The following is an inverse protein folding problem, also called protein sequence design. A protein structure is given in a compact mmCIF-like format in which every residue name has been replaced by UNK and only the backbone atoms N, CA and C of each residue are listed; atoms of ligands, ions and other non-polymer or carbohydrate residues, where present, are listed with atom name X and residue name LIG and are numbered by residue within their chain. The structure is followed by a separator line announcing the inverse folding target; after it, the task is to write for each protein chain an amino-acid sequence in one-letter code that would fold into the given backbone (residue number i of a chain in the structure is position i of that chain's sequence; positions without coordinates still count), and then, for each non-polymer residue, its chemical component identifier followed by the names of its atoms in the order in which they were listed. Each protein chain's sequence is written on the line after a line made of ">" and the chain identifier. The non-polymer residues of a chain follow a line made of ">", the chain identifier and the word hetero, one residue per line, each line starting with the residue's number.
data_IF_575741830968
#
_entry.id   IF_575741830968
#
_cell.length_a   1.000
_cell.length_b   1.000
_cell.length_c   1.000
_cell.angle_alpha   90.00
_cell.angle_beta   90.00
_cell.angle_gamma   90.00
#
_symmetry.space_group_name_H-M   'P 1'
#
loop_
_entity.id
_entity.type
_entity.pdbx_description
1 polymer ?
#
# COMPACT_ATOMS: atom_id res chain seq x y z
N UNK A 1 -10.41 8.85 -19.58
CA UNK A 1 -9.26 7.72 -19.34
C UNK A 1 -10.10 6.92 -18.42
N UNK A 2 -10.31 5.50 -18.87
CA UNK A 2 -10.50 4.60 -17.87
C UNK A 2 -9.64 4.27 -16.81
N UNK A 3 -10.00 4.05 -15.53
CA UNK A 3 -8.78 3.54 -14.79
C UNK A 3 -8.35 2.23 -15.03
N UNK A 4 -8.89 1.22 -15.57
CA UNK A 4 -8.42 0.54 -16.49
C UNK A 4 -7.58 0.39 -17.57
N UNK A 5 -7.35 1.69 -18.18
CA UNK A 5 -6.65 2.26 -19.45
C UNK A 5 -5.26 2.87 -18.58
N UNK A 6 -4.91 2.85 -17.39
CA UNK A 6 -3.72 3.55 -16.54
C UNK A 6 -3.44 2.26 -15.82
N UNK A 7 -4.03 1.05 -15.02
CA UNK A 7 -3.67 0.61 -14.15
C UNK A 7 -3.29 -0.77 -14.86
N UNK A 8 -4.09 -0.94 -15.53
CA UNK A 8 -4.19 -2.77 -16.62
C UNK A 8 -3.99 -2.32 -18.12
N UNK A 9 -3.30 -1.27 -18.37
CA UNK A 9 -2.81 -0.85 -19.99
C UNK A 9 -1.93 -2.22 -19.82
N UNK A 10 -1.84 -2.91 -20.97
CA UNK A 10 -0.78 -3.93 -21.28
C UNK A 10 -0.91 -5.06 -20.59
N UNK A 11 -1.78 -5.30 -19.51
CA UNK A 11 -2.16 -6.82 -18.57
C UNK A 11 -3.37 -7.67 -19.67
N UNK A 12 -2.80 -8.58 -19.16
CA UNK A 12 -4.12 -9.78 -19.61
C UNK A 12 -4.51 -10.21 -18.93
N UNK A 13 -6.00 -11.09 -19.09
CA UNK A 13 -7.18 -11.41 -18.50
C UNK A 13 -6.82 -12.21 -17.45
N UNK A 14 -5.95 -13.20 -17.36
CA UNK A 14 -5.56 -14.19 -16.03
C UNK A 14 -4.59 -13.02 -14.96
N UNK A 15 -3.96 -11.94 -15.68
CA UNK A 15 -3.48 -11.12 -14.52
C UNK A 15 -4.13 -9.91 -13.95
N UNK A 16 -5.21 -9.79 -14.61
CA UNK A 16 -6.08 -8.53 -14.25
C UNK A 16 -7.16 -9.64 -12.93
N UNK A 17 -7.24 -10.98 -13.38
CA UNK A 17 -8.01 -11.73 -12.44
C UNK A 17 -6.94 -11.67 -11.18
N UNK A 18 -5.76 -12.38 -11.59
CA UNK A 18 -4.85 -12.25 -10.18
C UNK A 18 -4.87 -11.29 -9.28
N UNK A 19 -4.54 -10.29 -10.20
CA UNK A 19 -4.52 -8.84 -9.34
C UNK A 19 -5.91 -8.60 -7.92
N UNK A 20 -6.99 -8.62 -9.25
CA UNK A 20 -8.13 -8.80 -8.05
C UNK A 20 -8.26 -9.87 -6.75
N UNK A 21 -7.93 -11.11 -7.34
CA UNK A 21 -7.97 -12.03 -6.38
C UNK A 21 -7.06 -11.94 -5.17
N UNK A 22 -5.74 -11.02 -5.36
CA UNK A 22 -4.89 -10.84 -4.49
C UNK A 22 -5.41 -9.73 -3.88
N UNK A 23 -6.24 -8.43 -4.10
CA UNK A 23 -6.63 -7.46 -3.25
C UNK A 23 -7.45 -8.26 -2.70
N UNK A 24 -8.78 -8.86 -3.44
CA UNK A 24 -10.31 -9.42 -1.52
C UNK A 24 -9.68 -10.32 -1.19
N UNK A 25 -8.64 -11.41 -1.23
CA UNK A 25 -7.86 -12.29 -0.33
C UNK A 25 -7.13 -10.87 0.77
N UNK A 26 -6.79 -9.71 0.83
CA UNK A 26 -6.08 -9.13 1.90
C UNK A 26 -7.39 -8.59 2.73
N UNK A 27 -6.62 -8.30 4.07
CA UNK A 27 -7.94 -7.97 4.90
C UNK A 27 -6.99 -7.32 6.28
N UNK A 28 -7.46 -6.01 6.84
CA UNK A 28 -6.85 -5.83 8.42
C UNK A 28 -8.35 -6.40 9.24
N UNK A 29 -7.26 -6.92 10.25
CA UNK A 29 -8.29 -7.84 11.56
C UNK A 29 -8.24 -6.01 12.19
N UNK A 30 -9.39 -6.04 13.36
CA UNK A 30 -9.01 -5.15 14.21
C UNK A 30 -9.93 -6.13 15.58
N UNK A 31 -9.84 -5.76 16.76
CA UNK A 31 -9.79 -6.24 17.84
C UNK A 31 -9.64 -5.31 19.07
N UNK A 32 -11.22 -5.04 19.80
CA UNK A 32 -11.01 -4.36 21.53
C UNK A 32 -11.59 -5.11 22.41
N UNK A 33 -11.83 -5.01 23.40
CA UNK A 33 -12.36 -5.71 24.53
C UNK A 33 -14.34 -5.61 24.14
N UNK A 34 -14.50 -5.48 23.11
CA UNK A 34 -15.59 -5.70 22.61
C UNK A 34 -15.98 -6.36 21.54
N UNK A 35 -15.55 -6.46 20.62
CA UNK A 35 -15.40 -7.11 19.33
C UNK A 35 -14.14 -7.40 18.29
N UNK A 36 -14.25 -8.69 17.95
CA UNK A 36 -13.42 -9.08 16.45
C UNK A 36 -13.58 -8.80 15.20
N UNK A 37 -13.00 -8.48 14.28
CA UNK A 37 -13.37 -7.87 13.23
C UNK A 37 -12.70 -8.05 11.96
N UNK A 38 -13.25 -8.27 10.86
CA UNK A 38 -12.25 -8.53 9.86
C UNK A 38 -12.65 -7.73 8.53
N UNK A 39 -12.03 -6.65 8.11
CA UNK A 39 -12.21 -6.02 7.07
C UNK A 39 -11.67 -6.77 5.58
N UNK A 40 -12.03 -6.58 4.51
CA UNK A 40 -11.45 -6.93 3.64
C UNK A 40 -11.09 -5.39 2.43
N UNK A 41 -10.08 -5.19 1.46
CA UNK A 41 -9.71 -4.18 1.17
C UNK A 41 -10.74 -4.06 -0.20
N UNK A 42 -11.65 -5.15 -0.68
CA UNK A 42 -12.33 -5.18 -1.79
C UNK A 42 -13.25 -6.20 -1.93
N UNK A 43 -14.50 -7.11 -2.00
CA UNK A 43 -15.32 -7.90 -1.97
C UNK A 43 -15.81 -7.50 -3.57
N UNK A 44 -16.51 -8.95 -4.25
CA UNK A 44 -17.13 -9.25 -5.03
C UNK A 44 -16.76 -8.88 -6.38
N UNK A 45 -15.37 -9.02 -6.59
CA UNK A 45 -14.80 -8.40 -7.93
C UNK A 45 -15.13 -8.47 -9.18
N UNK A 46 -15.86 -8.19 -9.96
CA UNK A 46 -16.27 -8.52 -11.28
C UNK A 46 -15.39 -7.83 -12.30
N UNK A 47 -14.94 -8.38 -13.79
CA UNK A 47 -14.47 -8.25 -14.90
C UNK A 47 -15.41 -8.92 -16.06
N UNK A 48 -15.73 -7.40 -16.61
CA UNK A 48 -16.58 -7.60 -17.54
C UNK A 48 -15.43 -7.50 -18.62
N UNK A 49 -15.47 -8.71 -19.56
CA UNK A 49 -14.53 -9.25 -20.41
C UNK A 49 -15.27 -8.43 -21.20
N UNK A 50 -14.04 -8.02 -22.18
CA UNK A 50 -13.96 -7.30 -23.73
C UNK A 50 -14.46 -5.99 -23.71
N UNK A 51 -14.68 -5.06 -22.15
CA UNK A 51 -15.11 -4.00 -21.80
C UNK A 51 -14.09 -3.15 -20.84
N UNK A 52 -13.59 -3.90 -20.68
CA UNK A 52 -12.09 -3.05 -19.40
C UNK A 52 -12.77 -2.72 -18.56
N UNK A 53 -13.88 -2.85 -18.29
CA UNK A 53 -14.62 -2.65 -16.68
C UNK A 53 -14.73 -3.63 -15.77
N UNK A 54 -13.93 -3.24 -14.76
CA UNK A 54 -13.86 -3.76 -13.45
C UNK A 54 -15.04 -3.20 -12.32
N UNK A 55 -15.66 -4.28 -11.71
CA UNK A 55 -16.35 -3.76 -10.56
C UNK A 55 -16.16 -4.17 -9.58
N UNK A 56 -16.11 -3.36 -8.14
CA UNK A 56 -16.16 -4.30 -7.07
C UNK A 56 -16.40 -3.67 -5.68
N UNK A 57 -16.63 -3.90 -4.43
CA UNK A 57 -17.23 -3.55 -3.64
C UNK A 57 -16.21 -3.02 -2.64
N UNK A 58 -16.76 -2.16 -1.52
CA UNK A 58 -15.95 -1.80 -0.41
C UNK A 58 -16.43 -1.50 0.83
N UNK A 59 -16.05 -1.84 1.82
CA UNK A 59 -16.93 -2.09 3.15
C UNK A 59 -17.04 -0.15 3.11
N UNK A 60 -18.61 -0.60 4.25
CA UNK A 60 -18.46 1.32 4.69
C UNK A 60 -17.41 1.77 6.01
N UNK A 61 -16.99 0.83 6.53
CA UNK A 61 -15.92 0.97 7.96
C UNK A 61 -14.56 1.56 6.91
N UNK A 62 -14.20 0.89 5.69
CA UNK A 62 -12.94 1.32 5.43
C UNK A 62 -13.24 2.70 4.62
N UNK A 63 -14.49 2.58 3.92
CA UNK A 63 -14.63 3.79 3.39
C UNK A 63 -14.70 5.38 4.41
N UNK A 64 -15.18 4.67 5.27
CA UNK A 64 -15.04 5.77 6.48
C UNK A 64 -14.07 6.72 6.96
N UNK A 65 -13.01 5.12 7.22
CA UNK A 65 -11.46 5.68 7.02
C UNK A 65 -11.09 6.50 6.38
N UNK A 66 -11.12 6.19 5.12
CA UNK A 66 -10.56 6.76 3.62
C UNK A 66 -10.83 8.14 3.78
N UNK A 67 -12.13 8.42 3.57
CA UNK A 67 -12.58 9.85 4.07
C UNK A 67 -12.56 10.63 5.53
N UNK A 68 -11.85 9.79 6.25
CA UNK A 68 -11.71 10.83 7.55
C UNK A 68 -10.48 11.72 7.75
N UNK A 69 -10.50 12.75 6.67
CA UNK A 69 -9.38 13.59 6.65
C UNK A 69 -9.22 14.15 8.09
N UNK A 70 -10.00 14.74 9.05
CA UNK A 70 -9.59 15.08 10.45
C UNK A 70 -8.54 14.91 11.35
N UNK A 71 -8.41 13.55 11.21
CA UNK A 71 -7.10 13.16 11.68
C UNK A 71 -5.41 12.89 11.13
N UNK A 72 -5.69 14.48 9.81
CA UNK A 72 -4.40 14.72 8.84
C UNK A 72 -4.84 13.87 7.56
N UNK A 73 -3.83 14.21 6.54
CA UNK A 73 -4.09 13.26 5.10
C UNK A 73 -2.51 13.54 4.79
N UNK A 74 -2.48 12.64 3.45
CA UNK A 74 -1.69 12.49 2.39
C UNK A 74 -1.86 12.90 1.46
N UNK A 75 -1.57 14.14 1.05
CA UNK A 75 -1.61 14.31 -0.55
C UNK A 75 -0.59 14.17 -1.65
N UNK A 76 -0.79 13.62 -2.79
CA UNK A 76 0.79 12.71 -3.58
C UNK A 76 -0.24 12.63 -5.00
N UNK A 77 0.34 12.54 -5.95
CA UNK A 77 0.50 12.43 -7.67
C UNK A 77 -0.15 11.52 -7.91
N UNK A 78 -1.46 10.76 -8.24
CA UNK A 78 -1.31 9.56 -8.67
C UNK A 78 -0.23 9.33 -9.75
N UNK A 79 0.00 9.67 -10.71
CA UNK A 79 0.72 9.32 -11.95
C UNK A 79 2.46 9.16 -11.13
N UNK A 80 2.92 10.31 -10.56
CA UNK A 80 3.73 10.01 -10.13
C UNK A 80 4.05 8.88 -9.03
N UNK A 81 3.63 8.44 -8.41
CA UNK A 81 2.98 7.53 -7.71
C UNK A 81 3.10 5.72 -8.62
N UNK A 82 2.34 5.58 -9.72
CA UNK A 82 2.04 4.65 -10.29
C UNK A 82 3.34 4.65 -11.23
N UNK A 83 4.29 5.60 -11.33
CA UNK A 83 5.64 5.62 -12.22
C UNK A 83 6.74 4.88 -10.90
N UNK A 84 6.55 4.74 -10.03
CA UNK A 84 7.73 4.17 -9.09
C UNK A 84 7.87 2.90 -9.42
N UNK A 85 9.27 2.07 -9.19
CA UNK A 85 9.46 0.93 -9.55
C UNK A 85 9.19 -0.32 -8.25
N UNK A 86 9.26 0.55 -6.98
CA UNK A 86 8.88 -0.30 -6.13
C UNK A 86 7.79 0.04 -5.15
N UNK A 87 7.41 -1.28 -4.49
CA UNK A 87 6.74 -0.98 -3.34
C UNK A 87 7.60 0.35 -2.14
N UNK A 88 9.09 0.00 -1.71
CA UNK A 88 9.18 0.76 -1.01
C UNK A 88 9.50 2.89 -1.73
N UNK A 89 9.72 2.73 -2.65
CA UNK A 89 9.72 3.90 -3.40
C UNK A 89 8.46 4.67 -2.97
N UNK A 90 7.46 3.85 -3.30
CA UNK A 90 5.67 4.18 -3.09
C UNK A 90 5.79 4.99 -2.18
N UNK A 91 5.91 3.90 -0.92
CA UNK A 91 5.75 4.07 0.71
C UNK A 91 6.68 5.79 0.82
N UNK A 92 7.73 5.35 0.36
CA UNK A 92 8.78 6.19 0.86
C UNK A 92 7.78 7.85 0.12
N UNK A 93 7.48 7.82 -0.86
CA UNK A 93 6.89 9.21 -1.87
C UNK A 93 5.80 9.17 -0.80
N UNK A 94 5.12 8.62 -0.16
CA UNK A 94 3.87 8.69 0.31
C UNK A 94 4.25 9.29 1.61
N UNK A 95 5.28 9.06 2.15
CA UNK A 95 6.33 9.21 3.25
C UNK A 95 6.24 10.35 3.15
N UNK A 96 6.90 11.64 1.96
CA UNK A 96 7.61 12.39 1.68
C UNK A 96 6.92 13.44 1.12
N UNK A 97 5.65 13.33 0.67
CA UNK A 97 4.89 13.45 -0.53
C UNK A 97 4.18 15.06 0.62
N UNK A 98 4.26 16.38 0.17
CA UNK A 98 3.86 17.38 1.17
C UNK A 98 4.67 17.65 2.62
N UNK A 99 5.71 17.25 2.59
CA UNK A 99 6.60 17.33 3.98
C UNK A 99 7.19 19.02 3.53
N UNK A 100 7.26 19.50 4.29
CA UNK A 100 8.22 20.79 3.98
C UNK A 100 9.46 20.87 4.81
N UNK A 101 9.56 20.28 6.44
CA UNK A 101 10.70 20.41 6.76
C UNK A 101 11.67 18.69 7.00
N UNK A 102 12.20 19.05 7.45
CA UNK A 102 12.89 17.58 7.68
C UNK A 102 12.26 16.84 8.22
N UNK A 103 11.70 15.41 8.17
CA UNK A 103 11.08 14.11 8.76
C UNK A 103 12.75 13.09 10.15
N UNK A 104 12.62 13.86 11.06
CA UNK A 104 13.31 13.19 12.17
C UNK A 104 12.47 11.98 12.60
N UNK A 105 13.27 10.75 12.28
CA UNK A 105 12.45 9.52 12.65
C UNK A 105 13.17 8.28 12.68
N UNK A 106 12.61 7.21 13.73
CA UNK A 106 13.90 6.34 14.29
C UNK A 106 13.58 5.64 13.26
N UNK A 107 14.86 4.63 12.85
CA UNK A 107 14.92 3.68 11.66
C UNK A 107 13.91 2.13 11.74
N UNK A 108 13.40 2.41 13.38
CA UNK A 108 12.22 1.12 13.78
C UNK A 108 11.36 2.03 13.07
N UNK A 109 10.25 3.04 13.09
CA UNK A 109 9.34 3.72 13.01
C UNK A 109 9.22 4.17 11.39
N UNK A 110 10.87 3.93 10.78
CA UNK A 110 10.54 4.04 9.30
C UNK A 110 10.71 2.70 8.71
N UNK A 111 10.68 1.67 9.04
CA UNK A 111 10.59 0.35 9.00
C UNK A 111 9.40 -0.37 8.92
N UNK A 112 8.63 0.13 10.10
CA UNK A 112 7.04 0.09 9.68
C UNK A 112 6.47 0.59 9.47
N UNK A 113 6.69 2.28 8.97
CA UNK A 113 5.93 2.81 7.83
C UNK A 113 6.26 2.02 6.68
N UNK A 114 7.14 1.91 6.36
CA UNK A 114 7.80 1.04 5.14
C UNK A 114 7.35 -0.32 4.80
N UNK A 115 6.58 -0.64 5.78
CA UNK A 115 6.36 -2.08 5.87
C UNK A 115 7.56 -3.41 5.49
N UNK A 116 7.93 -3.33 6.77
CA UNK A 116 9.53 -3.78 6.51
C UNK A 116 9.27 -4.83 7.56
N UNK A 117 9.33 -6.04 8.07
CA UNK A 117 9.75 -6.72 9.16
C UNK A 117 10.48 -6.28 9.91
N UNK A 118 10.74 -6.42 11.70
CA UNK A 118 11.18 -5.93 12.52
C UNK A 118 12.48 -6.44 12.61
N UNK A 119 12.25 -7.90 12.40
CA UNK A 119 13.70 -8.64 12.53
C UNK A 119 14.57 -8.31 11.01
N UNK A 120 13.98 -7.60 9.73
CA UNK A 120 14.30 -7.96 8.65
C UNK A 120 15.81 -6.30 8.92
N UNK A 121 17.08 -6.55 8.30
CA UNK A 121 18.37 -6.70 8.03
C UNK A 121 18.74 -5.95 9.41
N UNK A 122 18.79 -7.27 10.21
CA UNK A 122 19.35 -6.94 11.44
C UNK A 122 20.76 -8.42 11.05
N UNK A 123 21.54 -8.47 12.03
CA UNK A 123 22.38 -8.91 12.22
C UNK A 123 21.87 -10.56 12.85
N UNK A 124 22.89 -11.22 13.17
CA UNK A 124 22.55 -12.46 13.88
C UNK A 124 22.51 -11.98 15.22
N UNK A 125 23.31 -11.39 16.23
CA UNK A 125 22.71 -10.69 17.03
C UNK A 125 21.49 -9.60 17.64
N UNK A 126 21.22 -9.11 16.48
CA UNK A 126 19.80 -8.42 15.88
C UNK A 126 19.66 -7.10 16.00
N UNK A 127 21.33 -7.02 15.60
CA UNK A 127 21.63 -5.30 15.79
C UNK A 127 21.50 -4.96 13.87
N UNK A 128 20.99 -3.65 14.37
CA UNK A 128 20.28 -3.03 12.56
C UNK A 128 21.65 -3.31 11.47
N UNK A 129 21.83 -3.77 10.65
CA UNK A 129 22.53 -3.58 9.36
C UNK A 129 22.06 -2.63 8.27
N UNK A 130 22.89 -1.27 8.49
CA UNK A 130 22.11 -0.15 8.56
C UNK A 130 22.87 0.03 6.74
N UNK A 131 24.30 -1.03 6.66
CA UNK A 131 25.00 -0.96 5.32
C UNK A 131 23.80 -1.82 4.18
N UNK A 132 23.23 -2.57 4.70
CA UNK A 132 22.34 -3.52 3.85
C UNK A 132 20.71 -2.43 3.81
N UNK A 133 20.30 -2.44 4.74
CA UNK A 133 19.11 -1.39 5.02
C UNK A 133 19.17 -0.21 4.01
N UNK A 134 20.31 0.54 3.64
CA UNK A 134 20.71 1.52 2.80
C UNK A 134 20.83 1.40 1.45
N UNK A 135 21.66 0.11 1.13
CA UNK A 135 21.62 -0.39 -0.22
C UNK A 135 20.53 -0.69 -0.92
N UNK A 136 19.56 -1.21 -0.67
CA UNK A 136 18.30 -2.28 -0.51
C UNK A 136 17.37 -1.72 -0.71
N UNK A 137 17.01 -0.46 -0.01
CA UNK A 137 15.87 0.28 0.44
C UNK A 137 15.79 1.72 0.28
N UNK A 138 16.79 2.48 0.26
CA UNK A 138 17.13 3.84 0.13
C UNK A 138 17.69 4.15 -1.17
N UNK A 139 18.68 3.17 -1.44
CA UNK A 139 19.68 3.82 -2.87
C UNK A 139 18.71 3.15 -4.18
N UNK A 140 17.59 2.24 -4.47
CA UNK A 140 16.96 1.47 -5.15
C UNK A 140 16.39 2.32 -6.38
#
# INVERSE_FOLDING_TARGET
>A
MHVSDVIFSGRDYNEIIAALDSLAGRFFTYEDDEEWGKCGFISNPKYKKRTGIITFRVSNDLWDVFTKFAKGYREFELNKALALPTGYSLRFYMLMSGQVYPLDISLENLKDRLGIPADKYKDKNGKDRIDHFEERVLKP
#
